data_IF_826081799174
#
_entry.id   IF_826081799174
#
_cell.length_a   1.000
_cell.length_b   1.000
_cell.length_c   1.000
_cell.angle_alpha   90.00
_cell.angle_beta   90.00
_cell.angle_gamma   90.00
#
_symmetry.space_group_name_H-M   'P 1'
#
loop_
_entity.id
_entity.type
_entity.pdbx_description
1 polymer ?
#
# COMPACT_ATOMS: atom_id res chain seq x y z
N UNK A 1 -11.55 -8.29 41.58
CA UNK A 1 -12.29 -7.91 40.25
C UNK A 1 -11.42 -7.68 39.45
N UNK A 2 -11.58 -8.75 38.28
CA UNK A 2 -10.27 -8.86 37.10
C UNK A 2 -11.16 -8.26 35.95
N UNK A 3 -10.11 -7.12 35.58
CA UNK A 3 -9.95 -6.04 34.64
C UNK A 3 -10.49 -6.87 33.67
N UNK A 4 -11.36 -6.92 32.95
CA UNK A 4 -11.50 -7.64 31.47
C UNK A 4 -10.77 -6.82 30.31
N UNK A 5 -8.85 -7.60 30.06
CA UNK A 5 -8.13 -7.34 29.12
C UNK A 5 -8.94 -7.10 27.81
N UNK A 6 -9.15 -6.15 27.20
CA UNK A 6 -9.43 -6.39 25.74
C UNK A 6 -8.14 -5.96 25.07
N UNK A 7 -7.16 -6.41 24.41
CA UNK A 7 -6.32 -6.92 23.68
C UNK A 7 -6.32 -6.14 22.01
N UNK A 8 -6.18 -5.07 21.93
CA UNK A 8 -6.38 -4.90 20.27
C UNK A 8 -5.06 -4.31 19.60
N UNK A 9 -5.13 -4.92 18.25
CA UNK A 9 -3.75 -4.88 17.41
C UNK A 9 -4.32 -5.08 16.47
N UNK A 10 -3.61 -3.84 15.48
CA UNK A 10 -3.63 -3.98 13.50
C UNK A 10 -5.59 -4.30 13.69
N UNK A 11 -6.71 -3.93 13.68
CA UNK A 11 -8.13 -3.74 13.88
C UNK A 11 -8.13 -5.85 13.88
N UNK A 12 -8.15 -6.51 14.96
CA UNK A 12 -8.14 -7.11 15.98
C UNK A 12 -8.24 -6.63 17.27
N UNK A 13 -9.20 -7.06 17.99
CA UNK A 13 -9.63 -7.44 19.22
C UNK A 13 -10.09 -8.75 19.51
N UNK A 14 -9.44 -8.94 20.84
CA UNK A 14 -10.00 -9.79 21.39
C UNK A 14 -10.55 -10.04 22.53
N UNK A 15 -12.15 -10.31 22.96
CA UNK A 15 -12.32 -10.53 24.03
C UNK A 15 -11.36 -11.60 25.20
N UNK A 16 -11.95 -11.82 26.72
CA UNK A 16 -11.36 -12.49 27.27
C UNK A 16 -11.96 -13.81 27.03
N UNK A 17 -12.87 -14.09 26.53
CA UNK A 17 -13.59 -15.75 25.93
C UNK A 17 -13.25 -16.18 24.76
N UNK A 18 -12.70 -15.07 23.88
CA UNK A 18 -12.06 -15.67 22.22
C UNK A 18 -10.09 -15.47 22.68
N UNK A 19 -9.97 -15.14 24.06
CA UNK A 19 -8.76 -15.62 24.19
C UNK A 19 -8.49 -16.93 24.85
N UNK A 20 -9.44 -17.51 25.93
CA UNK A 20 -9.98 -19.06 25.84
C UNK A 20 -9.90 -20.11 24.73
N UNK A 21 -10.45 -19.29 24.22
CA UNK A 21 -10.95 -20.20 22.69
C UNK A 21 -9.79 -20.02 21.74
N UNK A 22 -8.84 -19.16 21.82
CA UNK A 22 -7.40 -19.24 21.03
C UNK A 22 -6.80 -20.48 21.42
N UNK A 23 -6.48 -20.14 22.80
CA UNK A 23 -5.87 -21.31 23.39
C UNK A 23 -6.01 -22.71 23.65
N UNK A 24 -7.45 -22.68 23.55
CA UNK A 24 -8.16 -24.36 23.17
C UNK A 24 -7.87 -24.54 21.72
N UNK A 25 -7.72 -23.95 20.67
CA UNK A 25 -7.50 -23.86 19.35
C UNK A 25 -5.95 -24.31 19.01
N UNK A 26 -4.87 -23.36 19.59
CA UNK A 26 -3.66 -23.69 19.94
C UNK A 26 -3.05 -25.25 20.37
N UNK A 27 -3.86 -25.30 21.59
CA UNK A 27 -3.87 -27.13 22.52
C UNK A 27 -3.86 -27.88 21.08
N UNK A 28 -4.93 -27.90 20.45
CA UNK A 28 -5.81 -28.78 19.64
C UNK A 28 -5.03 -29.02 18.61
N UNK A 29 -4.42 -27.42 18.12
CA UNK A 29 -3.77 -27.59 16.51
C UNK A 29 -2.09 -27.08 17.05
N UNK A 30 -1.77 -28.04 17.65
CA UNK A 30 -0.17 -27.80 18.26
C UNK A 30 0.38 -28.46 17.17
N UNK A 31 0.46 -29.19 16.02
CA UNK A 31 0.99 -29.31 14.91
C UNK A 31 1.20 -28.84 14.13
N UNK A 32 0.23 -27.65 13.79
CA UNK A 32 0.65 -26.60 12.58
C UNK A 32 1.41 -25.33 13.01
N UNK A 33 1.85 -25.12 11.82
CA UNK A 33 2.58 -24.00 11.61
C UNK A 33 1.66 -23.11 11.98
N UNK A 34 2.49 -21.92 12.34
CA UNK A 34 2.09 -20.21 13.26
C UNK A 34 1.12 -20.08 12.09
N UNK A 35 1.55 -20.09 10.86
CA UNK A 35 0.79 -19.69 9.82
C UNK A 35 -0.78 -20.17 9.67
N UNK A 36 -0.60 -21.45 9.71
CA UNK A 36 -1.72 -22.38 10.02
C UNK A 36 -2.66 -22.34 10.42
N UNK A 37 -2.11 -21.95 12.40
CA UNK A 37 -2.77 -21.89 13.33
C UNK A 37 -3.14 -20.56 12.97
N UNK A 38 -3.02 -19.25 12.32
CA UNK A 38 -3.69 -18.34 12.58
C UNK A 38 -4.79 -18.30 11.34
N UNK A 39 -4.84 -19.19 10.41
CA UNK A 39 -5.73 -19.40 9.50
C UNK A 39 -6.81 -19.99 9.90
N UNK A 40 -6.30 -20.77 10.93
CA UNK A 40 -7.89 -21.93 11.76
C UNK A 40 -8.05 -20.82 12.98
N UNK A 41 -7.44 -20.09 13.61
CA UNK A 41 -7.97 -18.96 14.94
C UNK A 41 -8.50 -17.82 13.60
N UNK A 42 -8.17 -17.54 12.68
CA UNK A 42 -8.95 -16.33 11.75
C UNK A 42 -10.20 -16.91 11.03
N UNK A 43 -10.69 -18.28 10.87
CA UNK A 43 -11.68 -19.08 10.36
C UNK A 43 -12.80 -18.90 11.53
N UNK A 44 -12.35 -19.86 12.30
CA UNK A 44 -13.49 -20.02 13.75
C UNK A 44 -13.61 -18.80 14.39
N UNK A 45 -13.29 -17.44 14.67
CA UNK A 45 -13.15 -16.72 15.24
C UNK A 45 -13.37 -15.13 14.09
N UNK A 46 -14.30 -15.93 12.45
CA UNK A 46 -15.11 -14.67 11.65
C UNK A 46 -14.03 -13.79 11.51
N UNK A 47 -12.74 -14.04 11.90
CA UNK A 47 -11.78 -12.55 11.38
C UNK A 47 -11.36 -12.37 10.12
N UNK A 48 -12.00 -11.82 9.22
CA UNK A 48 -12.34 -11.91 7.84
C UNK A 48 -11.66 -10.09 7.61
N UNK A 49 -11.32 -10.32 6.43
CA UNK A 49 -11.51 -8.85 5.68
C UNK A 49 -12.41 -8.61 4.87
N UNK A 50 -12.88 -7.42 4.72
CA UNK A 50 -13.90 -7.09 4.00
C UNK A 50 -14.18 -7.84 2.24
N UNK A 51 -12.74 -8.25 1.73
CA UNK A 51 -13.03 -9.10 0.47
C UNK A 51 -13.40 -10.94 1.26
N UNK A 52 -13.96 -11.15 2.20
CA UNK A 52 -13.94 -12.36 2.70
C UNK A 52 -12.55 -13.08 3.13
N UNK A 53 -11.02 -12.70 2.40
CA UNK A 53 -10.41 -13.17 2.64
C UNK A 53 -9.58 -13.35 4.86
N UNK A 54 -9.12 -14.35 4.99
CA UNK A 54 -8.49 -14.00 6.42
C UNK A 54 -7.79 -13.13 6.66
N UNK A 55 -7.82 -12.90 7.87
CA UNK A 55 -6.96 -12.13 8.92
C UNK A 55 -5.37 -12.37 8.70
N UNK A 56 -4.71 -13.53 8.52
CA UNK A 56 -3.84 -14.36 8.48
C UNK A 56 -2.74 -13.47 9.29
N UNK A 57 -2.09 -12.68 8.74
CA UNK A 57 -0.86 -11.84 8.81
C UNK A 57 -0.79 -11.28 10.55
N UNK A 58 -2.23 -10.90 10.24
CA UNK A 58 -2.69 -9.75 11.53
C UNK A 58 -2.83 -11.04 12.61
N UNK A 59 -4.14 -11.69 12.51
CA UNK A 59 -3.64 -13.11 13.79
C UNK A 59 -2.32 -13.57 13.82
N UNK A 60 -1.85 -13.81 12.95
CA UNK A 60 -0.02 -14.32 13.10
C UNK A 60 0.97 -13.46 14.11
N UNK A 61 0.60 -12.41 14.33
CA UNK A 61 1.46 -11.16 14.96
C UNK A 61 0.70 -11.01 16.29
N UNK A 62 -0.37 -11.22 16.13
CA UNK A 62 -0.93 -10.73 17.28
C UNK A 62 -0.87 -11.78 18.04
N UNK A 63 -0.94 -13.62 17.41
CA UNK A 63 -0.95 -14.36 18.50
C UNK A 63 0.72 -13.85 18.90
N UNK A 64 2.17 -13.95 18.04
CA UNK A 64 3.15 -13.69 18.50
C UNK A 64 3.54 -12.62 19.06
N UNK A 65 2.46 -11.93 19.42
CA UNK A 65 2.57 -10.49 20.41
C UNK A 65 2.19 -11.15 21.81
N UNK A 66 1.41 -12.06 22.22
CA UNK A 66 0.17 -12.66 23.32
C UNK A 66 1.82 -13.68 23.83
N UNK A 67 2.66 -14.20 22.90
CA UNK A 67 3.36 -15.04 23.48
C UNK A 67 4.77 -14.07 23.87
N UNK A 68 4.53 -13.30 22.95
CA UNK A 68 5.82 -11.97 23.51
C UNK A 68 5.87 -11.70 25.05
N UNK A 69 4.12 -11.42 25.49
CA UNK A 69 3.95 -11.13 26.79
C UNK A 69 3.40 -11.70 27.90
N UNK A 70 3.97 -13.30 27.34
CA UNK A 70 3.33 -14.58 28.10
C UNK A 70 2.36 -14.82 28.15
N UNK A 71 1.28 -14.24 27.55
CA UNK A 71 -0.17 -14.72 27.82
C UNK A 71 -0.75 -16.28 27.57
N UNK A 72 0.45 -16.83 26.29
CA UNK A 72 0.08 -18.12 25.55
C UNK A 72 1.42 -18.42 25.16
N UNK A 73 1.46 -19.99 24.52
CA UNK A 73 2.62 -20.35 24.23
C UNK A 73 2.48 -21.27 22.68
N UNK A 74 3.11 -20.89 21.65
CA UNK A 74 2.97 -20.75 20.33
C UNK A 74 3.11 -22.27 20.06
N UNK A 75 3.62 -22.89 19.00
CA UNK A 75 4.48 -23.92 18.50
C UNK A 75 5.70 -23.07 18.03
N UNK A 76 6.82 -24.22 18.15
CA UNK A 76 8.09 -23.57 17.95
C UNK A 76 8.21 -22.95 16.67
N UNK A 77 8.96 -22.08 16.15
CA UNK A 77 9.31 -21.41 15.02
C UNK A 77 9.66 -22.41 13.94
N UNK A 78 8.77 -23.13 12.93
CA UNK A 78 9.68 -24.10 11.84
C UNK A 78 11.03 -22.84 11.11
N UNK A 79 12.07 -23.29 11.47
CA UNK A 79 13.76 -22.38 11.41
C UNK A 79 13.74 -21.58 9.98
N UNK A 80 14.45 -20.68 9.75
CA UNK A 80 14.58 -19.55 9.06
C UNK A 80 14.87 -20.11 7.72
N UNK A 81 13.55 -19.87 6.83
CA UNK A 81 13.96 -19.76 5.25
C UNK A 81 14.63 -19.13 5.11
N UNK A 82 15.80 -19.26 4.81
CA UNK A 82 17.38 -18.79 4.06
C UNK A 82 16.86 -18.43 2.76
N UNK A 83 16.20 -16.80 2.79
CA UNK A 83 16.23 -16.22 1.65
C UNK A 83 17.27 -15.71 0.63
N UNK A 84 17.84 -15.90 -0.42
CA UNK A 84 18.82 -15.53 -1.16
C UNK A 84 18.15 -14.03 -1.11
N UNK A 85 18.65 -12.77 -0.66
CA UNK A 85 17.86 -11.59 -1.24
C UNK A 85 18.79 -11.77 -2.40
N UNK A 86 18.54 -11.68 -3.75
CA UNK A 86 19.11 -11.21 -4.97
C UNK A 86 17.54 -9.93 -5.49
N UNK A 87 19.05 -8.79 -6.17
CA UNK A 87 18.12 -7.87 -6.26
C UNK A 87 17.19 -7.74 -7.66
N UNK A 88 15.72 -7.39 -7.24
CA UNK A 88 15.09 -7.72 -8.51
C UNK A 88 15.94 -7.04 -9.76
N UNK A 89 16.47 -6.06 -9.86
CA UNK A 89 17.50 -5.37 -11.10
C UNK A 89 18.05 -6.18 -11.77
N UNK A 90 19.19 -7.31 -11.10
CA UNK A 90 19.82 -8.12 -11.80
C UNK A 90 19.21 -9.47 -11.89
N UNK A 91 17.92 -9.61 -12.36
CA UNK A 91 16.96 -10.64 -12.88
C UNK A 91 16.16 -9.50 -14.27
N UNK A 92 16.77 -8.23 -14.64
CA UNK A 92 16.13 -7.72 -15.59
C UNK A 92 17.04 -8.49 -17.18
N UNK A 93 16.54 -8.66 -17.90
CA UNK A 93 17.07 -9.33 -19.53
C UNK A 93 17.02 -7.46 -20.32
N UNK A 94 17.37 -7.56 -21.22
CA UNK A 94 17.18 -6.63 -22.28
C UNK A 94 15.81 -6.59 -23.40
N UNK A 95 15.62 -8.06 -23.21
CA UNK A 95 14.24 -7.68 -23.80
C UNK A 95 13.09 -7.43 -23.05
N UNK A 96 13.26 -7.30 -21.75
CA UNK A 96 12.83 -6.78 -20.53
C UNK A 96 12.00 -5.21 -20.39
N UNK A 97 13.02 -4.85 -21.62
CA UNK A 97 12.66 -2.95 -21.73
C UNK A 97 11.66 -2.54 -22.98
N UNK A 98 11.20 -1.82 -23.01
CA UNK A 98 10.27 -1.06 -24.16
C UNK A 98 11.30 -0.59 -25.51
N UNK A 99 11.42 -0.74 -26.60
CA UNK A 99 12.36 -0.60 -27.48
C UNK A 99 12.65 1.28 -27.25
N UNK A 100 14.29 1.06 -27.42
CA UNK A 100 14.83 2.73 -27.59
C UNK A 100 15.14 3.40 -28.89
N UNK A 101 14.82 4.54 -28.84
CA UNK A 101 13.98 5.27 -28.16
C UNK A 101 12.37 5.19 -28.08
N UNK A 102 11.49 5.47 -26.77
CA UNK A 102 10.09 5.88 -27.17
C UNK A 102 9.80 6.86 -27.28
N UNK A 103 9.71 7.68 -28.75
CA UNK A 103 9.29 9.50 -28.69
C UNK A 103 8.38 9.49 -29.66
N UNK A 104 7.65 11.11 -29.79
CA UNK A 104 6.17 10.99 -30.26
C UNK A 104 5.27 11.68 -29.29
N UNK A 105 3.85 11.69 -29.48
CA UNK A 105 2.62 12.31 -28.49
C UNK A 105 1.96 10.99 -28.17
N UNK A 106 1.35 11.25 -27.00
CA UNK A 106 -0.02 9.87 -26.95
C UNK A 106 -0.90 9.80 -28.27
N UNK A 107 -1.08 10.98 -28.74
CA UNK A 107 -2.17 10.58 -29.95
C UNK A 107 -1.15 9.69 -30.94
N UNK A 108 -0.28 9.67 -31.54
CA UNK A 108 0.61 8.72 -32.39
C UNK A 108 1.07 7.49 -31.94
N UNK A 109 1.50 7.22 -30.44
CA UNK A 109 1.73 6.29 -29.94
C UNK A 109 0.70 5.75 -29.17
N UNK A 110 -0.70 6.22 -29.40
CA UNK A 110 -1.98 5.59 -28.94
C UNK A 110 -2.33 5.97 -27.62
N UNK A 111 -3.32 5.30 -26.77
CA UNK A 111 -4.26 5.43 -25.56
C UNK A 111 -3.33 5.28 -24.48
N UNK A 112 -2.75 6.08 -23.43
CA UNK A 112 -2.65 5.27 -22.25
C UNK A 112 -3.82 5.14 -21.33
N UNK A 113 -3.08 3.11 -21.26
CA UNK A 113 -3.82 2.07 -20.35
C UNK A 113 -3.20 2.10 -19.35
N UNK A 114 -3.44 0.98 -18.62
CA UNK A 114 -2.92 1.00 -16.54
C UNK A 114 -3.16 -0.90 -17.33
N UNK A 115 -2.29 -1.61 -16.55
CA UNK A 115 -2.29 -3.17 -16.75
C UNK A 115 -1.86 -3.44 -15.23
N UNK A 116 -3.04 -4.18 -14.43
CA UNK A 116 -2.47 -4.89 -12.91
C UNK A 116 -1.30 -5.67 -13.22
N UNK A 117 -0.68 -5.78 -12.41
CA UNK A 117 0.39 -6.34 -12.20
C UNK A 117 -0.55 -7.72 -11.62
N UNK A 118 -0.15 -9.37 -11.97
CA UNK A 118 -0.87 -10.04 -11.76
C UNK A 118 0.12 -11.06 -11.72
N UNK A 119 0.80 -12.11 -12.54
CA UNK A 119 1.67 -12.84 -12.55
C UNK A 119 2.82 -12.67 -11.62
N UNK A 120 3.37 -13.81 -11.62
CA UNK A 120 4.79 -14.14 -11.25
C UNK A 120 5.58 -13.38 -12.04
N UNK A 121 5.65 -13.21 -13.28
CA UNK A 121 6.57 -12.63 -14.03
C UNK A 121 6.40 -11.35 -14.44
N UNK A 122 5.06 -10.83 -14.05
CA UNK A 122 4.59 -9.31 -14.31
C UNK A 122 5.19 -8.75 -12.94
N UNK A 123 4.98 -9.35 -11.61
CA UNK A 123 5.62 -8.87 -10.53
C UNK A 123 7.44 -9.22 -10.47
N UNK A 124 8.27 -10.10 -11.52
CA UNK A 124 9.41 -9.82 -11.59
C UNK A 124 9.86 -8.86 -11.98
N UNK A 125 9.04 -8.79 -13.53
CA UNK A 125 9.60 -7.74 -14.00
C UNK A 125 9.30 -5.93 -13.78
N UNK A 126 8.29 -6.04 -13.24
CA UNK A 126 7.79 -4.72 -12.24
C UNK A 126 8.31 -4.28 -10.90
N UNK A 127 9.25 -5.56 -9.97
CA UNK A 127 10.21 -4.84 -9.41
C UNK A 127 11.66 -4.66 -10.18
N UNK A 128 11.98 -5.75 -11.09
CA UNK A 128 13.29 -4.76 -11.26
C UNK A 128 13.17 -3.73 -12.18
N UNK A 129 12.16 -3.22 -12.85
CA UNK A 129 11.93 -1.46 -13.47
C UNK A 129 12.03 -0.55 -12.56
N UNK A 130 11.26 -0.79 -10.94
CA UNK A 130 11.16 -0.40 -9.72
C UNK A 130 12.57 -0.01 -9.08
N UNK A 131 13.30 -1.15 -9.14
CA UNK A 131 14.42 -1.30 -8.15
C UNK A 131 16.13 -0.28 -9.03
N UNK A 132 15.80 -0.71 -10.50
CA UNK A 132 16.55 0.07 -11.18
C UNK A 132 16.67 1.51 -12.00
N UNK A 133 15.21 1.71 -11.87
CA UNK A 133 15.12 3.27 -12.44
C UNK A 133 14.16 4.09 -11.69
N UNK A 134 13.78 3.77 -10.37
CA UNK A 134 12.76 4.51 -9.53
C UNK A 134 14.17 5.15 -8.28
N UNK A 135 14.11 5.91 -8.25
CA UNK A 135 15.10 6.79 -6.80
C UNK A 135 15.15 6.44 -5.63
N UNK A 136 13.93 5.33 -5.70
CA UNK A 136 14.02 4.79 -4.21
C UNK A 136 13.91 3.42 -3.79
N UNK A 137 14.36 2.67 -5.31
CA UNK A 137 14.75 0.95 -5.35
C UNK A 137 13.35 0.87 -5.26
N UNK A 138 13.16 -0.92 -5.47
CA UNK A 138 12.05 -1.89 -4.51
C UNK A 138 12.45 -1.65 -3.11
N UNK A 139 11.15 -1.61 -2.46
CA UNK A 139 11.27 -2.11 -0.89
C UNK A 139 9.95 -2.72 -1.15
N UNK A 140 9.43 -3.62 -0.57
CA UNK A 140 8.42 -4.49 -0.15
C UNK A 140 7.51 -3.38 0.27
N UNK A 141 6.21 -3.37 -0.06
CA UNK A 141 5.37 -2.25 0.30
C UNK A 141 4.34 -2.82 1.26
N UNK A 142 4.83 -2.23 2.41
CA UNK A 142 3.56 -2.66 3.57
C UNK A 142 2.11 -2.33 3.53
N UNK A 143 0.99 -3.28 3.92
CA UNK A 143 -0.06 -2.99 3.67
C UNK A 143 -0.46 -3.27 2.79
N UNK A 144 -1.98 -3.45 2.32
CA UNK A 144 -2.45 -3.33 1.25
C UNK A 144 -1.86 -2.33 -0.43
N UNK A 145 -1.82 -3.30 -1.23
CA UNK A 145 -1.18 -2.51 -2.20
C UNK A 145 -1.36 -3.16 -3.59
N UNK A 146 -1.98 -2.74 -4.48
CA UNK A 146 -1.97 -2.53 -5.63
C UNK A 146 -0.54 -1.88 -6.73
N UNK A 147 -0.57 -2.32 -7.67
CA UNK A 147 0.72 -2.34 -8.97
C UNK A 147 0.26 -2.72 -9.93
N UNK A 148 0.53 -1.78 -11.27
CA UNK A 148 0.52 -1.20 -12.37
C UNK A 148 1.86 -1.30 -13.29
N UNK A 149 1.52 -1.50 -14.33
CA UNK A 149 2.23 -1.07 -15.88
C UNK A 149 1.59 0.10 -16.31
N UNK A 150 2.01 1.22 -16.76
CA UNK A 150 1.82 2.32 -17.62
C UNK A 150 1.71 1.73 -19.11
N UNK A 151 1.15 1.42 -19.76
CA UNK A 151 1.40 1.34 -21.67
C UNK A 151 1.06 2.42 -22.28
N UNK A 152 1.37 2.21 -23.50
CA UNK A 152 1.01 2.82 -24.80
C UNK A 152 0.38 1.92 -25.67
N UNK A 153 -0.82 2.17 -26.21
CA UNK A 153 -1.03 0.79 -27.19
C UNK A 153 0.09 0.44 -27.76
N UNK A 154 0.57 1.37 -28.91
CA UNK A 154 1.13 0.43 -29.73
C UNK A 154 2.58 0.28 -29.66
N UNK A 155 3.29 0.64 -28.51
CA UNK A 155 4.32 0.23 -27.62
C UNK A 155 4.85 -0.83 -26.92
N UNK A 156 3.19 -0.55 -25.76
CA UNK A 156 3.47 -1.67 -24.85
C UNK A 156 3.77 -0.79 -23.34
N UNK A 157 4.38 -1.85 -22.41
CA UNK A 157 4.90 -1.31 -21.46
C UNK A 157 5.74 -0.37 -21.23
N UNK A 158 5.56 0.45 -20.50
CA UNK A 158 6.33 2.43 -20.49
C UNK A 158 6.88 2.83 -19.13
N UNK A 159 5.97 1.92 -18.00
CA UNK A 159 6.49 2.92 -16.56
C UNK A 159 5.49 1.87 -16.36
N UNK A 160 5.65 2.52 -14.60
CA UNK A 160 5.22 2.03 -13.20
C UNK A 160 4.38 2.51 -12.35
N UNK A 161 3.30 2.27 -12.02
CA UNK A 161 2.34 2.94 -10.96
C UNK A 161 2.51 2.01 -9.77
N UNK A 162 2.42 2.37 -7.82
CA UNK A 162 1.91 1.59 -7.48
C UNK A 162 1.14 3.00 -6.41
N UNK A 163 0.11 2.00 -5.72
CA UNK A 163 -1.08 2.65 -5.40
C UNK A 163 -1.13 1.41 -3.80
N UNK A 164 -0.76 2.15 -2.69
CA UNK A 164 -0.88 1.54 -1.17
C UNK A 164 -1.59 2.21 0.12
N UNK A 165 -2.00 1.50 0.82
CA UNK A 165 -2.39 1.87 1.73
C UNK A 165 -1.96 3.16 2.51
N UNK A 166 -2.43 4.39 3.37
CA UNK A 166 -1.79 5.66 3.39
C UNK A 166 -1.08 5.79 4.36
N UNK A 167 -0.67 6.61 4.09
CA UNK A 167 0.18 7.00 5.58
C UNK A 167 -0.53 7.65 7.15
N UNK A 168 -0.46 6.62 7.96
CA UNK A 168 -1.43 6.52 9.27
C UNK A 168 -1.59 7.71 10.27
N UNK A 169 -0.52 8.70 10.07
CA UNK A 169 -0.88 10.15 10.57
C UNK A 169 -0.46 10.92 9.34
N UNK A 170 -1.27 12.35 8.90
CA UNK A 170 -0.83 12.84 7.62
C UNK A 170 -1.57 14.84 8.67
N UNK A 171 -0.61 15.06 9.07
CA UNK A 171 -1.54 16.41 9.66
C UNK A 171 -2.18 17.64 8.69
N UNK A 172 -1.76 17.63 7.19
CA UNK A 172 -2.18 18.72 6.41
C UNK A 172 -3.38 18.05 5.96
N UNK A 173 -2.95 16.53 5.25
CA UNK A 173 -4.85 15.72 4.86
C UNK A 173 -5.82 15.90 6.27
N UNK A 174 -5.29 15.70 7.18
CA UNK A 174 -6.48 15.19 8.52
C UNK A 174 -7.00 16.42 8.70
N UNK A 175 -6.14 17.71 8.83
CA UNK A 175 -6.50 18.95 9.09
C UNK A 175 -7.83 19.16 7.66
N UNK A 176 -6.98 19.11 6.42
CA UNK A 176 -7.61 19.40 5.06
C UNK A 176 -8.81 18.93 5.43
N UNK A 177 -9.17 17.32 5.56
CA UNK A 177 -10.75 16.49 5.54
C UNK A 177 -11.61 17.70 7.00
N UNK A 178 -11.22 17.78 8.20
CA UNK A 178 -11.46 18.35 9.47
C UNK A 178 -11.72 16.82 10.13
N UNK A 179 -10.69 15.60 10.26
CA UNK A 179 -10.62 14.85 10.96
C UNK A 179 -9.74 15.06 12.25
N UNK A 180 -10.41 14.11 13.40
CA UNK A 180 -10.01 14.02 14.77
C UNK A 180 -9.38 12.47 14.80
N UNK A 181 -8.71 12.21 15.90
CA UNK A 181 -8.08 10.90 15.79
C UNK A 181 -9.19 9.84 15.59
N UNK A 182 -10.25 9.77 16.02
CA UNK A 182 -11.13 8.60 16.11
C UNK A 182 -11.65 8.63 14.67
N UNK A 183 -12.12 9.75 13.79
CA UNK A 183 -12.39 10.11 12.54
C UNK A 183 -11.31 9.73 11.76
N UNK A 184 -10.14 9.91 12.29
CA UNK A 184 -9.11 8.76 11.38
C UNK A 184 -9.08 7.69 11.27
N UNK A 185 -9.17 7.01 12.41
CA UNK A 185 -9.54 5.59 12.48
C UNK A 185 -10.41 4.78 11.29
N UNK A 186 -11.57 5.67 11.81
CA UNK A 186 -12.68 4.65 10.84
C UNK A 186 -12.55 5.24 9.35
N UNK A 187 -11.91 6.61 9.07
CA UNK A 187 -12.09 6.91 7.77
C UNK A 187 -10.52 6.77 6.90
N UNK A 188 -9.95 6.22 7.54
CA UNK A 188 -8.55 6.25 6.74
C UNK A 188 -7.98 4.67 5.68
N UNK A 189 -8.88 3.90 5.50
CA UNK A 189 -9.25 2.68 5.21
C UNK A 189 -10.13 3.07 3.60
N UNK A 190 -10.64 4.23 3.37
CA UNK A 190 -11.03 5.24 2.10
C UNK A 190 -9.57 5.84 1.62
N UNK A 191 -8.65 5.97 2.19
CA UNK A 191 -7.77 6.72 1.70
C UNK A 191 -6.44 5.65 0.94
N UNK A 192 -6.24 6.44 -0.23
CA UNK A 192 -5.09 5.46 -0.53
C UNK A 192 -4.18 6.11 -1.39
N UNK A 193 -2.57 5.64 -1.52
CA UNK A 193 -0.84 6.62 -1.76
C UNK A 193 -0.79 6.10 -2.64
N UNK A 194 -0.27 6.69 -3.48
CA UNK A 194 0.32 6.68 -5.03
C UNK A 194 1.66 6.41 -4.18
N UNK A 195 2.50 5.47 -3.90
CA UNK A 195 3.97 5.38 -3.38
C UNK A 195 4.80 5.28 -3.85
N UNK A 196 4.56 4.98 -5.41
CA UNK A 196 5.77 4.65 -6.45
C UNK A 196 4.94 5.22 -7.75
N UNK A 197 5.50 6.11 -9.03
CA UNK A 197 5.27 6.43 -9.96
C UNK A 197 6.51 6.63 -10.44
N UNK A 198 6.58 5.84 -11.89
CA UNK A 198 7.82 5.61 -12.67
C UNK A 198 7.62 5.94 -14.23
N UNK A 199 8.21 6.67 -15.31
CA UNK A 199 8.26 6.50 -16.22
C UNK A 199 9.72 5.96 -17.00
N UNK A 200 9.92 4.96 -17.97
CA UNK A 200 11.55 4.89 -17.95
C UNK A 200 11.77 5.63 -18.61
N UNK A 201 13.45 6.50 -18.19
CA UNK A 201 14.17 6.92 -18.41
C UNK A 201 14.06 7.59 -19.95
N UNK A 202 13.87 6.36 -20.82
CA UNK A 202 14.03 6.72 -22.47
C UNK A 202 12.88 6.42 -22.81
N UNK A 203 11.48 7.01 -22.39
CA UNK A 203 10.49 7.41 -22.55
C UNK A 203 10.26 8.80 -22.50
N UNK A 204 10.76 9.26 -23.90
CA UNK A 204 10.14 10.60 -23.48
C UNK A 204 9.12 11.07 -24.94
N UNK A 205 8.30 11.00 -23.93
CA UNK A 205 6.02 11.29 -24.66
C UNK A 205 5.88 12.02 -23.83
N UNK A 206 5.60 13.56 -24.12
CA UNK A 206 5.19 14.61 -23.23
C UNK A 206 3.48 14.88 -22.82
N UNK A 207 3.16 14.79 -22.15
CA UNK A 207 2.08 14.50 -21.21
C UNK A 207 1.35 13.27 -20.42
N UNK A 208 2.47 12.22 -21.03
CA UNK A 208 2.18 10.94 -20.98
C UNK A 208 2.06 10.58 -18.92
N UNK A 209 2.77 10.84 -18.25
CA UNK A 209 2.66 11.35 -16.76
C UNK A 209 1.46 11.20 -16.02
N UNK A 210 0.65 12.42 -16.67
CA UNK A 210 -0.16 12.78 -16.41
C UNK A 210 -1.79 12.67 -17.03
N UNK A 211 -0.95 12.03 -18.14
CA UNK A 211 -2.63 10.93 -18.51
C UNK A 211 -2.72 9.76 -17.85
N UNK A 212 -1.34 9.13 -17.12
CA UNK A 212 -1.51 8.35 -16.84
C UNK A 212 -2.01 8.16 -15.45
N UNK A 213 -1.77 9.00 -14.50
CA UNK A 213 -2.45 9.45 -12.93
C UNK A 213 -3.94 10.22 -13.71
N UNK A 214 -4.56 10.66 -14.56
CA UNK A 214 -5.55 10.89 -14.78
C UNK A 214 -6.00 9.15 -15.15
N UNK A 215 -5.70 8.59 -15.39
CA UNK A 215 -5.83 7.17 -15.90
C UNK A 215 -6.16 6.30 -14.75
N UNK A 216 -5.34 6.58 -13.22
CA UNK A 216 -5.28 5.53 -12.62
C UNK A 216 -6.46 6.38 -11.09
N UNK A 217 -7.04 7.71 -11.94
CA UNK A 217 -7.92 8.38 -10.74
C UNK A 217 -9.26 8.29 -11.29
N UNK A 218 -9.52 7.55 -12.24
CA UNK A 218 -10.87 6.99 -13.23
C UNK A 218 -10.97 5.12 -12.21
N UNK A 219 -9.95 4.36 -12.27
CA UNK A 219 -9.88 3.36 -12.09
C UNK A 219 -9.73 2.63 -10.44
N UNK A 220 -8.66 3.49 -9.58
CA UNK A 220 -8.34 2.74 -8.74
C UNK A 220 -9.53 2.73 -7.84
N UNK A 221 -10.70 3.34 -7.80
CA UNK A 221 -11.49 3.13 -7.17
C UNK A 221 -11.93 1.72 -7.15
N UNK A 222 -12.39 1.57 -8.19
CA UNK A 222 -12.90 0.07 -8.61
C UNK A 222 -12.11 -1.36 -8.06
N UNK A 223 -10.76 -0.72 -8.87
CA UNK A 223 -9.61 -1.97 -8.77
C UNK A 223 -9.63 -2.43 -7.49
N UNK A 224 -9.33 -1.55 -6.61
CA UNK A 224 -9.38 -1.29 -5.17
C UNK A 224 -10.16 -2.39 -4.70
N UNK A 225 -11.83 -1.40 -5.02
CA UNK A 225 -13.01 -2.35 -4.50
C UNK A 225 -12.70 -4.12 -4.46
N UNK A 226 -12.81 -4.06 -6.33
CA UNK A 226 -12.81 -5.45 -6.29
C UNK A 226 -11.97 -6.35 -5.22
N UNK A 227 -10.73 -5.90 -5.40
CA UNK A 227 -9.50 -6.33 -4.37
C UNK A 227 -9.51 -6.45 -3.14
N UNK A 228 -10.15 -5.19 -2.51
CA UNK A 228 -10.04 -5.50 -1.27
C UNK A 228 -11.09 -5.33 -0.41
N UNK A 229 -12.25 -5.20 -1.52
CA UNK A 229 -13.98 -4.88 -0.45
C UNK A 229 -13.85 -3.82 -0.10
N UNK A 230 -13.03 -2.79 -0.27
CA UNK A 230 -13.51 -1.41 0.57
C UNK A 230 -13.11 -0.24 -0.57
N UNK A 231 -14.00 0.98 -1.17
CA UNK A 231 -14.12 1.59 -1.84
C UNK A 231 -13.06 2.84 -1.60
N UNK A 232 -12.16 3.14 -1.83
CA UNK A 232 -11.49 4.39 -1.56
C UNK A 232 -12.37 5.68 -2.20
N UNK A 233 -12.26 6.65 -1.46
CA UNK A 233 -12.53 8.24 -1.83
C UNK A 233 -11.59 8.75 -2.21
N UNK A 234 -10.53 8.49 -1.40
CA UNK A 234 -9.30 9.78 -1.79
C UNK A 234 -7.94 9.18 -2.49
N UNK A 235 -7.36 9.89 -3.11
CA UNK A 235 -6.16 9.44 -3.65
C UNK A 235 -4.84 10.19 -2.71
N UNK A 236 -3.85 10.00 -2.18
CA UNK A 236 -2.67 11.06 -1.33
C UNK A 236 -1.44 10.72 -2.54
N UNK A 237 -0.62 11.36 -2.09
CA UNK A 237 1.08 11.32 -3.15
C UNK A 237 1.15 12.39 -2.07
N UNK A 238 3.21 11.95 -2.03
CA UNK A 238 4.04 12.51 -1.04
C UNK A 238 5.08 12.74 -2.67
N UNK A 239 5.25 13.92 -2.67
CA UNK A 239 6.77 14.47 -3.46
C UNK A 239 8.13 15.26 -2.58
N UNK A 240 9.03 14.31 -2.75
CA UNK A 240 9.91 14.92 -2.46
C UNK A 240 10.65 16.13 -3.13
N UNK A 241 10.87 17.70 -2.14
CA UNK A 241 10.41 18.86 -2.99
C UNK A 241 12.12 19.23 -3.19
N UNK A 242 13.22 18.53 -2.81
CA UNK A 242 14.71 18.67 -3.42
C UNK A 242 14.42 17.45 -4.62
N UNK A 243 13.59 16.98 -4.98
CA UNK A 243 14.18 16.14 -6.33
C UNK A 243 13.35 16.75 -7.15
N UNK A 244 11.72 16.91 -6.94
CA UNK A 244 10.91 16.84 -8.22
C UNK A 244 9.67 18.23 -8.03
N UNK A 245 9.24 19.24 -8.71
CA UNK A 245 8.61 19.96 -8.80
C UNK A 245 6.96 19.82 -8.45
N UNK A 246 6.79 18.49 -8.85
CA UNK A 246 4.80 18.05 -8.58
C UNK A 246 4.36 18.64 -9.67
N UNK A 247 5.26 18.30 -10.86
CA UNK A 247 4.14 18.95 -12.26
C UNK A 247 3.14 18.24 -12.36
N UNK A 248 3.63 17.08 -12.70
CA UNK A 248 3.04 15.88 -13.01
C UNK A 248 1.27 15.93 -12.43
N UNK A 249 1.36 16.08 -10.99
CA UNK A 249 0.28 16.37 -10.39
C UNK A 249 -0.56 17.19 -10.59
N UNK A 250 0.21 18.52 -10.09
CA UNK A 250 -0.80 19.32 -10.79
C UNK A 250 -1.10 19.81 -12.51
N UNK A 251 -0.86 19.04 -12.94
CA UNK A 251 -1.20 18.58 -14.74
C UNK A 251 -2.44 18.08 -14.42
N UNK A 252 -2.72 17.14 -13.66
CA UNK A 252 -3.53 16.19 -13.49
C UNK A 252 -4.85 16.39 -12.53
N UNK A 253 -4.39 17.70 -12.47
CA UNK A 253 -5.77 18.46 -11.50
C UNK A 253 -5.42 17.98 -9.84
N UNK A 254 -4.54 17.24 -8.95
CA UNK A 254 -4.34 17.66 -7.84
C UNK A 254 -4.08 18.04 -6.99
N UNK A 255 -5.02 17.97 -6.02
CA UNK A 255 -4.97 19.41 -4.83
C UNK A 255 -4.07 19.50 -4.43
N UNK A 256 -3.00 20.65 -4.09
CA UNK A 256 -1.97 20.87 -2.97
C UNK A 256 -2.44 21.16 -1.32
N UNK A 257 -1.65 20.22 -0.59
CA UNK A 257 -2.15 20.62 0.73
C UNK A 257 -0.62 20.95 1.79
N UNK A 258 0.03 21.26 1.09
CA UNK A 258 1.38 21.52 1.66
C UNK A 258 2.30 20.80 1.83
N UNK A 259 2.95 21.42 2.72
CA UNK A 259 4.31 20.11 3.27
C UNK A 259 3.78 19.20 4.59
N UNK A 260 4.65 18.01 4.19
CA UNK A 260 4.85 17.49 5.59
C UNK A 260 6.05 18.27 6.40
N UNK A 261 5.80 17.58 8.11
CA UNK A 261 6.73 17.81 8.56
C UNK A 261 8.38 17.35 8.87
N UNK A 262 8.61 16.95 7.84
CA UNK A 262 9.80 15.89 7.40
C UNK A 262 9.97 14.67 8.35
N UNK A 263 8.78 14.60 8.94
CA UNK A 263 8.63 13.18 9.86
C UNK A 263 8.76 11.60 9.17
N UNK A 264 9.37 11.19 9.76
CA UNK A 264 9.30 9.06 9.29
C UNK A 264 8.40 8.84 9.55
N UNK A 265 7.63 7.72 9.30
CA UNK A 265 7.04 6.70 9.38
C UNK A 265 7.24 5.88 10.89
N UNK A 266 8.50 5.89 11.42
CA UNK A 266 8.67 5.26 12.21
C UNK A 266 9.62 5.86 13.47
N UNK A 267 8.98 7.14 13.38
CA UNK A 267 9.09 8.58 14.51
C UNK A 267 8.93 8.38 15.71
N UNK A 268 9.08 7.39 16.58
CA UNK A 268 8.42 7.15 18.17
C UNK A 268 9.21 7.94 19.27
N UNK A 269 10.27 8.94 18.88
CA UNK A 269 11.06 9.86 19.68
C UNK A 269 10.73 11.31 19.57
N UNK A 270 9.98 11.68 18.62
CA UNK A 270 9.60 12.69 18.18
C UNK A 270 11.02 13.89 17.67
N UNK A 271 11.85 13.42 17.54
CA UNK A 271 13.35 13.77 17.02
C UNK A 271 12.97 13.98 15.89
N UNK A 272 13.24 15.61 15.11
CA UNK A 272 13.46 15.54 13.82
C UNK A 272 14.59 14.90 13.11
N UNK A 273 14.59 13.70 12.89
CA UNK A 273 15.48 12.84 12.02
C UNK A 273 14.97 12.72 10.74
N UNK A 274 15.78 13.68 9.34
CA UNK A 274 16.28 12.94 8.21
C UNK A 274 15.39 12.94 7.29
N UNK A 275 14.18 13.40 7.01
CA UNK A 275 13.12 13.24 5.79
C UNK A 275 12.80 14.66 5.48
N UNK A 276 13.41 15.24 4.41
CA UNK A 276 13.03 16.09 3.86
C UNK A 276 11.61 16.56 3.56
N UNK A 277 10.62 17.70 4.21
CA UNK A 277 9.78 17.90 3.65
C UNK A 277 9.23 17.27 2.48
N UNK A 278 8.03 17.00 2.40
CA UNK A 278 7.42 16.55 0.75
C UNK A 278 6.04 17.11 0.63
N UNK A 279 6.37 17.88 -0.64
CA UNK A 279 4.47 18.32 -0.49
C UNK A 279 3.64 17.20 -0.74
N UNK A 280 2.26 17.40 -0.13
CA UNK A 280 1.15 16.55 -0.29
C UNK A 280 0.79 16.96 -0.77
N UNK A 281 -0.12 16.53 -1.91
CA UNK A 281 -1.32 16.36 -2.95
C UNK A 281 -2.41 15.26 -3.13
N UNK A 282 -3.74 15.70 -3.07
CA UNK A 282 -4.60 14.65 -2.94
C UNK A 282 -5.64 14.97 -4.50
N UNK A 283 -6.62 13.88 -4.08
CA UNK A 283 -7.02 13.51 -5.87
C UNK A 283 -8.61 13.06 -5.24
N UNK A 284 -9.69 13.84 -5.35
CA UNK A 284 -10.62 12.98 -4.77
C UNK A 284 -11.45 11.93 -5.73
N UNK A 285 -11.38 10.74 -5.69
CA UNK A 285 -11.72 9.61 -6.41
C UNK A 285 -13.17 9.57 -6.79
N UNK A 286 -14.53 10.26 -5.81
CA UNK A 286 -15.61 10.99 -6.35
C UNK A 286 -16.61 12.13 -5.93
N UNK A 287 -17.23 13.06 -6.47
CA UNK A 287 -18.04 13.75 -6.22
C UNK A 287 -18.23 13.92 -4.54
N UNK A 288 -17.72 15.06 -3.74
CA UNK A 288 -17.73 15.45 -2.55
C UNK A 288 -17.03 14.54 -1.54
N UNK A 289 -16.02 13.58 -1.82
CA UNK A 289 -15.23 13.26 -1.44
C UNK A 289 -15.01 13.47 0.18
N UNK A 290 -14.33 14.54 0.16
CA UNK A 290 -14.18 15.13 1.23
C UNK A 290 -14.79 15.49 2.30
N UNK A 291 -16.37 15.82 2.07
CA UNK A 291 -17.65 15.47 3.18
C UNK A 291 -17.78 14.24 2.99
N UNK A 292 -18.40 13.32 2.57
CA UNK A 292 -17.86 11.78 2.82
C UNK A 292 -16.70 11.15 4.08
N UNK A 293 -15.86 11.93 3.71
CA UNK A 293 -14.84 11.35 4.69
C UNK A 293 -14.75 12.01 5.60
N UNK A 294 -15.41 13.25 5.76
CA UNK A 294 -15.72 13.88 7.25
C UNK A 294 -17.43 13.36 8.14
N UNK A 295 -18.16 12.36 7.54
CA UNK A 295 -18.61 12.04 7.78
C UNK A 295 -18.81 10.62 8.68
N UNK A 296 -17.78 9.84 8.09
CA UNK A 296 -17.30 8.74 8.88
C UNK A 296 -17.17 8.30 10.60
#
# INVERSE_FOLDING_TARGET
MSEKVHVQFFGIAASPKELELIEGIIKDCWGLSRSELACTVCELLGWRRPNGGLKMVECRMFLERLEEKGMLRLPPPRGPRKRNRVRPATLLKEEDLPPEPVEGTVAELGPVNLEIVKTQEDRRLWRGWIDQFHYLGYKVPFGAHLSYFVCLEKVGRVGCIQVSSPAWRMKVRDAWIGWDDKQRLRGLQHIVQNSRFLILPHVRVPNLASTALAALGRRIADDWHAHYGIRPLLLETFVDVARFKGTIYKAANWIPLGLTTGRGRMDREWKRVGEAPKDVYVFPLCRNAREKLKRL
#
